data_IF_682405465174
#
_entry.id   IF_682405465174
#
_cell.length_a   1.000
_cell.length_b   1.000
_cell.length_c   1.000
_cell.angle_alpha   90.00
_cell.angle_beta   90.00
_cell.angle_gamma   90.00
#
_symmetry.space_group_name_H-M   'P 1'
#
loop_
_entity.id
_entity.type
_entity.pdbx_description
1 polymer ?
#
# COMPACT_ATOMS: atom_id res chain seq x y z
N UNK A 1 -23.82 3.15 23.91
CA UNK A 1 -22.85 4.43 23.64
C UNK A 1 -21.89 3.93 22.83
N UNK A 2 -21.89 4.91 21.61
CA UNK A 2 -20.15 4.49 20.63
C UNK A 2 -19.17 4.63 21.14
N UNK A 3 -18.11 3.60 20.37
CA UNK A 3 -16.76 3.63 21.38
C UNK A 3 -16.33 4.85 21.40
N UNK A 4 -15.54 5.55 22.13
CA UNK A 4 -14.55 7.05 22.06
C UNK A 4 -13.11 6.67 20.81
N UNK A 5 -12.93 5.30 20.60
CA UNK A 5 -12.19 5.01 19.40
C UNK A 5 -12.62 5.99 18.10
N UNK A 6 -13.88 6.48 17.93
CA UNK A 6 -13.91 7.02 16.78
C UNK A 6 -13.52 8.86 16.58
N UNK A 7 -14.01 9.20 17.80
CA UNK A 7 -13.02 10.61 18.12
C UNK A 7 -11.57 11.18 18.02
N UNK A 8 -10.94 10.15 18.00
CA UNK A 8 -9.41 9.69 17.68
C UNK A 8 -9.37 9.54 16.24
N UNK A 9 -10.12 9.73 15.41
CA UNK A 9 -9.47 9.67 13.64
C UNK A 9 -8.94 10.77 13.68
N UNK A 10 -8.01 10.92 13.56
CA UNK A 10 -6.87 11.27 13.34
C UNK A 10 -7.00 13.17 12.42
N UNK A 11 -6.42 13.98 13.34
CA UNK A 11 -5.82 15.08 13.53
C UNK A 11 -5.32 15.37 11.44
N UNK A 12 -4.41 14.91 11.89
CA UNK A 12 -3.99 14.49 10.12
C UNK A 12 -4.81 14.06 8.52
N UNK A 13 -6.03 13.72 8.96
CA UNK A 13 -7.27 12.94 8.06
C UNK A 13 -8.18 14.46 7.80
N UNK A 14 -8.25 15.37 9.20
CA UNK A 14 -9.05 16.33 8.94
C UNK A 14 -8.04 17.20 7.99
N UNK A 15 -6.85 17.40 8.42
CA UNK A 15 -6.49 18.75 7.63
C UNK A 15 -6.28 18.70 6.92
N UNK A 16 -5.93 17.16 5.94
CA UNK A 16 -5.76 16.90 4.70
C UNK A 16 -7.13 16.34 3.83
N UNK A 17 -8.01 16.71 4.95
CA UNK A 17 -9.31 16.90 3.81
C UNK A 17 -9.65 18.33 3.23
N UNK A 18 -9.42 19.32 4.86
CA UNK A 18 -9.47 20.58 4.61
C UNK A 18 -8.48 21.32 3.56
N UNK A 19 -7.15 20.66 3.85
CA UNK A 19 -6.59 21.23 2.46
C UNK A 19 -6.58 20.52 0.76
N UNK A 20 -7.27 19.58 0.85
CA UNK A 20 -7.70 19.13 -0.73
C UNK A 20 -8.86 20.04 -1.00
N UNK A 21 -9.64 20.48 -0.72
CA UNK A 21 -10.85 21.53 -0.56
C UNK A 21 -10.26 23.08 -0.76
N UNK A 22 -9.48 23.46 0.09
CA UNK A 22 -9.16 24.86 0.57
C UNK A 22 -7.60 25.64 -0.20
N UNK A 23 -6.78 24.13 -0.65
CA UNK A 23 -5.36 24.70 -0.73
C UNK A 23 -4.52 24.17 0.66
N UNK A 24 -3.13 23.71 0.50
CA UNK A 24 -2.29 23.67 1.08
C UNK A 24 -1.80 25.07 2.18
N UNK A 25 -1.88 26.31 1.50
CA UNK A 25 -1.66 27.42 2.00
C UNK A 25 -2.77 27.84 3.07
N UNK A 26 -4.13 27.60 2.64
CA UNK A 26 -5.05 28.04 3.55
C UNK A 26 -5.12 27.36 4.68
N UNK A 27 -5.07 25.66 4.54
CA UNK A 27 -4.83 24.74 5.43
C UNK A 27 -3.85 24.84 6.83
N UNK A 28 -2.69 25.66 5.83
CA UNK A 28 -1.28 25.96 7.00
C UNK A 28 -1.70 26.64 7.93
N UNK A 29 -2.45 27.98 7.58
CA UNK A 29 -2.80 29.09 8.04
C UNK A 29 -4.09 28.93 8.83
N UNK A 30 -4.86 27.80 8.54
CA UNK A 30 -6.26 27.39 9.27
C UNK A 30 -5.79 26.51 10.70
N UNK A 31 -4.90 25.64 10.74
CA UNK A 31 -4.36 24.57 11.78
C UNK A 31 -2.93 25.01 12.50
N UNK A 32 -2.21 26.08 11.93
CA UNK A 32 -0.81 26.44 12.66
C UNK A 32 -0.17 25.53 12.11
N UNK A 33 0.37 24.91 10.88
CA UNK A 33 1.22 24.15 10.65
C UNK A 33 1.85 24.72 9.46
N UNK A 34 3.47 23.86 9.38
CA UNK A 34 3.90 23.86 8.68
C UNK A 34 3.19 23.27 6.92
N UNK A 35 3.54 23.99 5.85
CA UNK A 35 2.87 23.61 4.50
C UNK A 35 3.97 22.52 3.51
N UNK A 36 5.71 22.16 4.65
CA UNK A 36 5.99 20.67 3.71
C UNK A 36 5.27 19.87 4.87
N UNK A 37 5.06 19.82 6.28
CA UNK A 37 4.46 18.69 6.78
C UNK A 37 2.73 18.47 6.37
N UNK A 38 1.73 19.20 5.56
CA UNK A 38 1.04 18.96 5.20
C UNK A 38 1.26 18.85 3.59
N UNK A 39 1.87 18.87 3.10
CA UNK A 39 2.28 18.01 1.58
C UNK A 39 2.66 16.91 1.78
N UNK A 40 3.41 16.14 2.93
CA UNK A 40 4.02 14.96 3.02
C UNK A 40 2.62 14.23 3.32
N UNK A 41 1.59 15.06 4.19
CA UNK A 41 0.43 14.14 5.09
C UNK A 41 -0.64 13.59 3.84
N UNK A 42 -0.82 14.77 2.82
CA UNK A 42 -1.50 14.57 1.69
C UNK A 42 -0.83 13.78 0.62
N UNK A 43 0.31 13.28 0.65
CA UNK A 43 1.49 12.80 -0.23
C UNK A 43 0.41 11.24 0.29
N UNK A 44 0.97 11.26 1.41
CA UNK A 44 0.80 9.52 2.16
C UNK A 44 -0.37 9.54 2.63
N UNK A 45 -1.29 10.21 2.77
CA UNK A 45 -2.95 9.42 2.72
C UNK A 45 -3.42 9.10 1.43
N UNK A 46 -2.42 9.60 0.34
CA UNK A 46 -2.97 8.82 -1.34
C UNK A 46 -2.71 7.24 -0.98
N UNK A 47 -1.76 6.96 -0.27
CA UNK A 47 -1.63 5.51 -0.12
C UNK A 47 -2.78 5.17 0.26
N UNK A 48 -3.41 5.23 0.83
CA UNK A 48 -4.78 4.36 2.17
C UNK A 48 -5.72 4.81 0.30
N UNK A 49 -5.97 4.28 -0.33
CA UNK A 49 -6.90 3.61 -1.15
C UNK A 49 -8.15 3.50 -0.06
N UNK A 50 -9.40 3.67 -0.48
CA UNK A 50 -10.54 3.37 0.41
C UNK A 50 -10.83 1.62 -0.59
N UNK A 51 -10.94 1.15 0.71
CA UNK A 51 -11.43 -0.52 0.56
C UNK A 51 -12.37 -0.40 -1.05
N UNK A 52 -12.02 -1.65 -1.85
CA UNK A 52 -13.28 -1.49 -3.11
C UNK A 52 -14.55 -1.67 -2.42
N UNK A 53 -15.54 -1.68 -2.72
CA UNK A 53 -17.41 -1.50 -2.26
C UNK A 53 -17.46 -3.50 -2.09
N UNK A 54 -16.13 -4.12 -3.07
CA UNK A 54 -16.80 -5.01 -3.10
C UNK A 54 -15.47 -6.50 -2.02
N UNK A 55 -14.76 -5.24 -1.84
CA UNK A 55 -13.82 -6.26 -0.44
C UNK A 55 -14.27 -6.69 0.49
N UNK A 56 -15.49 -6.66 1.21
CA UNK A 56 -15.82 -7.82 2.11
C UNK A 56 -16.35 -9.15 1.21
N UNK A 57 -17.06 -8.64 0.12
CA UNK A 57 -17.63 -9.66 -0.36
C UNK A 57 -16.19 -11.08 -0.80
N UNK A 58 -15.22 -10.15 -1.80
CA UNK A 58 -14.08 -11.07 -2.28
C UNK A 58 -13.10 -11.89 -1.20
N UNK A 59 -13.05 -11.23 -0.02
CA UNK A 59 -12.99 -11.71 1.41
C UNK A 59 -13.56 -12.94 1.48
N UNK A 60 -14.79 -12.81 1.80
CA UNK A 60 -15.35 -13.87 2.23
C UNK A 60 -15.48 -15.27 1.27
N UNK A 61 -15.62 -14.72 -0.07
CA UNK A 61 -15.56 -15.84 -0.91
C UNK A 61 -14.00 -16.31 -0.48
N UNK A 62 -13.41 -15.88 -0.97
CA UNK A 62 -11.65 -16.14 -0.35
C UNK A 62 -11.43 -16.84 0.85
N UNK A 63 -11.89 -16.49 1.80
CA UNK A 63 -11.87 -17.56 2.91
C UNK A 63 -13.20 -18.98 2.85
N UNK A 64 -13.89 -19.20 2.13
CA UNK A 64 -15.26 -20.03 1.78
C UNK A 64 -14.40 -21.10 0.66
N UNK A 65 -13.57 -20.78 -0.14
CA UNK A 65 -12.77 -21.11 -0.72
C UNK A 65 -11.50 -21.88 -0.27
N UNK A 66 -10.67 -21.26 0.62
CA UNK A 66 -9.71 -21.62 1.56
C UNK A 66 -10.13 -22.75 2.63
N UNK A 67 -11.53 -22.58 3.08
CA UNK A 67 -11.71 -23.74 4.24
C UNK A 67 -12.25 -25.06 3.19
N UNK A 68 -12.94 -24.82 1.96
CA UNK A 68 -13.11 -25.77 1.00
C UNK A 68 -11.64 -26.76 0.44
N UNK A 69 -10.86 -25.71 0.27
CA UNK A 69 -9.59 -26.54 -0.21
C UNK A 69 -9.14 -27.13 1.05
N UNK A 70 -8.75 -26.62 2.23
CA UNK A 70 -8.33 -27.44 3.38
C UNK A 70 -9.21 -28.46 3.73
N UNK A 71 -10.53 -29.05 3.71
CA UNK A 71 -11.29 -30.25 3.45
C UNK A 71 -11.10 -30.70 2.78
N UNK A 72 -11.28 -30.49 1.10
CA UNK A 72 -10.87 -31.30 0.11
C UNK A 72 -9.13 -32.20 0.29
N UNK A 73 -8.69 -31.56 0.64
CA UNK A 73 -6.56 -31.61 0.34
C UNK A 73 -7.12 -32.22 1.32
N UNK A 74 -6.96 -32.08 2.97
CA UNK A 74 -7.09 -32.45 4.02
C UNK A 74 -5.89 -31.83 5.07
N UNK A 75 -5.48 -31.16 4.75
CA UNK A 75 -4.48 -30.05 5.29
C UNK A 75 -4.76 -29.83 6.73
N UNK A 76 -3.33 -30.50 7.57
CA UNK A 76 -3.70 -30.70 8.81
C UNK A 76 -3.40 -29.14 9.52
N UNK A 77 -3.97 -28.58 10.19
CA UNK A 77 -4.46 -27.65 10.99
C UNK A 77 -2.97 -26.77 11.82
N UNK A 78 -2.04 -27.88 11.73
CA UNK A 78 -0.41 -27.63 12.19
C UNK A 78 0.33 -26.86 10.82
N UNK A 79 0.12 -27.56 9.50
CA UNK A 79 0.39 -26.82 8.07
C UNK A 79 -0.12 -25.80 8.14
N UNK A 80 -0.49 -25.16 8.52
CA UNK A 80 -1.05 -23.97 7.88
C UNK A 80 -0.61 -22.89 8.65
N UNK A 81 -0.09 -22.01 8.50
CA UNK A 81 1.30 -21.40 8.93
C UNK A 81 0.80 -19.76 8.56
N UNK A 82 1.20 -19.12 9.36
CA UNK A 82 0.76 -17.36 9.32
C UNK A 82 1.55 -17.02 8.23
N UNK A 83 1.34 -16.51 6.86
CA UNK A 83 2.48 -16.00 5.90
C UNK A 83 2.92 -14.65 6.19
N UNK A 84 2.19 -13.68 7.66
CA UNK A 84 2.58 -12.08 7.71
C UNK A 84 4.28 -12.12 8.57
N UNK A 85 5.08 -13.02 8.48
CA UNK A 85 5.74 -12.78 9.18
C UNK A 85 7.30 -13.47 8.71
N UNK A 86 7.20 -13.97 7.70
CA UNK A 86 8.72 -14.75 6.76
C UNK A 86 8.68 -13.30 5.66
N UNK A 87 9.72 -12.23 5.29
CA UNK A 87 10.21 -11.64 4.22
C UNK A 87 10.60 -13.18 3.36
N UNK A 88 9.90 -13.16 2.41
CA UNK A 88 10.28 -13.95 1.60
C UNK A 88 11.18 -13.02 0.46
N UNK A 89 12.00 -12.82 0.45
CA UNK A 89 13.29 -12.49 0.01
C UNK A 89 13.06 -13.28 -1.88
N UNK A 90 11.64 -12.29 -2.28
CA UNK A 90 11.71 -12.54 -3.96
C UNK A 90 13.15 -11.96 -4.12
N UNK A 91 13.91 -13.33 -4.40
CA UNK A 91 14.89 -12.83 -5.64
C UNK A 91 13.91 -12.53 -7.07
N UNK A 92 13.48 -11.18 -7.08
CA UNK A 92 13.55 -10.94 -8.24
C UNK A 92 14.87 -10.29 -8.97
N UNK A 93 15.61 -11.52 -9.82
CA UNK A 93 16.54 -10.55 -10.69
C UNK A 93 15.97 -9.57 -11.13
N UNK A 94 17.58 -8.62 -10.85
CA UNK A 94 17.68 -6.93 -10.59
C UNK A 94 17.19 -7.01 -12.41
N UNK A 95 17.33 -5.82 -13.09
CA UNK A 95 16.83 -5.28 -14.15
C UNK A 95 18.57 -5.41 -14.79
N UNK A 96 18.82 -7.32 -15.08
CA UNK A 96 19.90 -7.88 -15.79
C UNK A 96 19.56 -7.79 -17.26
N UNK A 97 19.58 -7.01 -18.35
CA UNK A 97 19.43 -6.93 -19.22
C UNK A 97 19.92 -8.64 -20.55
N UNK A 98 19.37 -9.48 -20.43
CA UNK A 98 19.80 -11.05 -21.31
C UNK A 98 20.42 -10.77 -22.57
N UNK A 99 21.63 -10.21 -22.75
CA UNK A 99 21.67 -9.99 -24.12
C UNK A 99 22.82 -11.09 -24.60
N UNK A 100 22.76 -10.81 -26.35
CA UNK A 100 23.85 -12.38 -26.76
C UNK A 100 25.57 -12.26 -26.47
N UNK A 101 25.55 -13.32 -26.39
CA UNK A 101 27.41 -13.62 -26.25
C UNK A 101 28.09 -13.34 -27.25
N UNK A 102 28.42 -11.92 -26.93
CA UNK A 102 29.72 -11.37 -28.02
C UNK A 102 29.27 -9.67 -28.47
N UNK A 103 28.40 -9.06 -28.06
CA UNK A 103 28.21 -7.72 -27.92
C UNK A 103 29.17 -7.15 -27.48
N UNK A 104 29.73 -5.89 -27.85
CA UNK A 104 30.70 -4.71 -27.49
C UNK A 104 30.17 -4.31 -26.50
N UNK A 105 28.82 -3.73 -26.39
CA UNK A 105 27.98 -2.63 -25.96
C UNK A 105 26.87 -3.17 -24.99
N UNK A 106 26.55 -2.89 -24.09
CA UNK A 106 25.08 -3.35 -22.86
C UNK A 106 24.39 -2.13 -22.65
N UNK A 107 23.27 -1.93 -23.61
CA UNK A 107 22.67 -0.59 -23.00
C UNK A 107 21.85 -1.10 -21.95
N UNK A 108 22.12 -0.67 -20.63
CA UNK A 108 21.11 -0.68 -19.49
C UNK A 108 20.13 0.14 -19.44
N UNK A 109 18.81 -0.37 -19.43
CA UNK A 109 17.81 0.74 -18.65
C UNK A 109 17.48 0.70 -17.58
N UNK A 110 17.58 1.59 -16.78
CA UNK A 110 17.05 1.74 -15.24
C UNK A 110 15.60 2.07 -15.39
N UNK A 111 15.42 1.85 -14.32
CA UNK A 111 13.62 1.86 -13.61
C UNK A 111 13.35 3.35 -13.32
N UNK A 112 14.48 4.25 -13.70
CA UNK A 112 14.61 5.92 -12.67
C UNK A 112 13.60 6.76 -13.58
N UNK A 113 13.12 7.51 -12.90
CA UNK A 113 12.73 8.60 -13.46
C UNK A 113 13.74 9.29 -13.44
N UNK A 114 14.48 9.81 -15.18
CA UNK A 114 15.57 10.50 -14.90
C UNK A 114 14.90 11.52 -16.14
N UNK A 115 15.32 12.87 -14.89
CA UNK A 115 14.89 14.39 -15.27
C UNK A 115 15.43 14.65 -16.80
N UNK A 116 14.87 14.90 -17.62
CA UNK A 116 15.23 15.89 -18.76
C UNK A 116 15.52 17.36 -18.55
#
# INVERSE_FOLDING_TARGET
MPPQIEKRQNRARQVVTYAKENGIIKAAKFFELDKGMISRWRQHTKVSQKLPSQTNELLKNFQEFIIRLRTEKLFQMSNILNMDETPVWFNMPGNFTIDNKGEKTIHIHGTGNEKN
#
